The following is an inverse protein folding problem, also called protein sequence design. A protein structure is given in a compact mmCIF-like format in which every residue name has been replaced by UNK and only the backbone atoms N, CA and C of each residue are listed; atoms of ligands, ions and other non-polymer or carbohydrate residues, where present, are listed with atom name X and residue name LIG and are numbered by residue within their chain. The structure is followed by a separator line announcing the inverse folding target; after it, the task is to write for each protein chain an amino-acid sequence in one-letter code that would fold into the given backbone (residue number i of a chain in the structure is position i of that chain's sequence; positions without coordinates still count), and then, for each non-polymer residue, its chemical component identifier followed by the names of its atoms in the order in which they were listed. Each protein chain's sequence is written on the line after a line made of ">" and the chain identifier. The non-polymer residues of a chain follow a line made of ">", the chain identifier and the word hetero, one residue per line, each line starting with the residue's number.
data_IF_446798502243
#
_entry.id   IF_446798502243
#
_cell.length_a   1.000
_cell.length_b   1.000
_cell.length_c   1.000
_cell.angle_alpha   90.00
_cell.angle_beta   90.00
_cell.angle_gamma   90.00
#
_symmetry.space_group_name_H-M   'P 1'
#
loop_
_entity.id
_entity.type
_entity.pdbx_description
1 polymer ?
#
# COMPACT_ATOMS: atom_id res chain seq x y z
N UNK A 1 56.88 -8.09 -4.52
CA UNK A 1 56.15 -7.87 -3.62
C UNK A 1 55.07 -6.83 -3.67
N UNK A 2 53.81 -6.91 -4.01
CA UNK A 2 53.10 -5.98 -3.63
C UNK A 2 51.65 -6.80 -3.39
N UNK A 3 51.42 -7.13 -2.46
CA UNK A 3 49.88 -6.91 -1.93
C UNK A 3 49.36 -5.78 -1.46
N UNK A 4 48.34 -5.86 -2.06
CA UNK A 4 47.28 -4.80 -2.47
C UNK A 4 46.00 -5.41 -2.49
N UNK A 5 45.64 -6.15 -1.13
CA UNK A 5 44.33 -6.23 -0.44
C UNK A 5 42.54 -6.03 -0.96
N UNK A 6 42.37 -6.18 -2.06
CA UNK A 6 41.11 -7.29 -1.37
C UNK A 6 40.29 -6.18 -0.15
N UNK A 7 39.10 -5.56 -0.35
CA UNK A 7 38.19 -5.35 0.14
C UNK A 7 37.16 -4.13 -0.08
N UNK A 8 36.56 -4.15 -1.82
CA UNK A 8 35.75 -2.95 -1.20
C UNK A 8 34.40 -4.07 -0.64
N UNK A 9 33.90 -2.90 0.20
CA UNK A 9 33.25 -3.41 0.85
C UNK A 9 31.80 -4.15 0.05
N UNK A 10 30.96 -5.07 -0.23
CA UNK A 10 30.09 -5.19 -0.85
C UNK A 10 29.14 -5.08 -0.35
N UNK A 11 27.98 -3.96 -0.60
CA UNK A 11 27.26 -3.73 0.11
C UNK A 11 26.29 -5.11 0.62
N UNK A 12 25.99 -5.57 1.58
CA UNK A 12 25.21 -6.30 2.77
C UNK A 12 23.93 -6.64 1.37
N UNK A 13 23.65 -7.95 1.20
CA UNK A 13 22.56 -7.74 0.47
C UNK A 13 21.27 -7.77 1.41
N UNK A 14 20.42 -6.37 1.01
CA UNK A 14 19.52 -6.25 1.61
C UNK A 14 18.26 -7.20 1.01
N UNK A 15 17.38 -7.91 1.88
CA UNK A 15 17.29 -9.46 1.41
C UNK A 15 16.02 -9.07 0.42
N UNK A 16 16.12 -9.83 -0.79
CA UNK A 16 15.55 -9.43 -2.09
C UNK A 16 13.84 -9.66 -1.22
N UNK A 17 13.47 -10.24 -0.21
CA UNK A 17 12.43 -10.94 0.09
C UNK A 17 11.80 -9.03 0.80
N UNK A 18 12.52 -8.83 1.36
CA UNK A 18 11.96 -7.39 2.08
C UNK A 18 11.64 -6.36 1.37
N UNK A 19 12.18 -5.99 -0.60
CA UNK A 19 11.36 -5.47 -1.41
C UNK A 19 10.74 -6.24 -1.79
N UNK A 20 10.10 -7.23 -1.76
CA UNK A 20 9.37 -8.29 -2.64
C UNK A 20 7.94 -8.09 -1.49
N UNK A 21 8.24 -7.93 -0.29
CA UNK A 21 7.22 -7.55 0.64
C UNK A 21 6.37 -6.08 0.86
N UNK A 22 7.90 -5.21 0.60
CA UNK A 22 7.19 -3.55 0.74
C UNK A 22 6.90 -3.56 -0.51
N UNK A 23 6.70 -4.14 -1.66
CA UNK A 23 6.42 -4.22 -3.21
C UNK A 23 4.62 -4.90 -3.59
N UNK A 24 4.77 -5.61 -2.32
CA UNK A 24 3.32 -5.96 -2.15
C UNK A 24 2.37 -4.86 -1.63
N UNK A 25 2.73 -4.60 -0.06
CA UNK A 25 2.00 -3.66 0.55
C UNK A 25 1.87 -2.65 -0.37
N UNK A 26 2.88 -1.99 -0.90
CA UNK A 26 2.76 -0.87 -1.97
C UNK A 26 1.60 -1.06 -2.72
N UNK A 27 1.17 -2.57 -3.42
CA UNK A 27 0.31 -2.51 -4.33
C UNK A 27 -1.01 -2.95 -3.44
N UNK A 28 -1.20 -3.23 -2.58
CA UNK A 28 -2.21 -3.35 -2.25
C UNK A 28 -2.98 -1.99 -1.69
N UNK A 29 -1.79 -1.18 -0.59
CA UNK A 29 -2.28 0.02 -0.96
C UNK A 29 -2.95 0.79 -2.09
N UNK A 30 -2.21 0.83 -3.55
CA UNK A 30 -2.67 1.67 -4.44
C UNK A 30 -3.92 1.04 -5.06
N UNK A 31 -3.99 -0.20 -5.05
CA UNK A 31 -5.43 -1.08 -5.02
C UNK A 31 -6.76 -0.65 -4.16
N UNK A 32 -6.43 -0.46 -2.97
CA UNK A 32 -7.22 0.31 -1.74
C UNK A 32 -7.68 1.90 -2.35
N UNK A 33 -6.60 2.82 -2.35
CA UNK A 33 -6.54 4.19 -2.69
C UNK A 33 -7.31 3.98 -4.05
N UNK A 34 -7.38 3.49 -5.36
CA UNK A 34 -8.18 3.17 -6.51
C UNK A 34 -9.63 3.21 -5.94
N UNK A 35 -10.09 2.42 -5.14
CA UNK A 35 -10.94 1.69 -4.81
C UNK A 35 -11.80 2.97 -3.96
N UNK A 36 -11.14 3.60 -3.17
CA UNK A 36 -11.75 4.54 -2.71
C UNK A 36 -12.00 5.70 -3.02
N UNK A 37 -11.16 5.85 -4.32
CA UNK A 37 -11.52 7.21 -5.54
C UNK A 37 -12.88 6.81 -6.26
N UNK A 38 -12.75 5.64 -6.85
CA UNK A 38 -14.10 5.01 -7.49
C UNK A 38 -15.41 4.87 -6.33
N UNK A 39 -14.93 4.64 -5.28
CA UNK A 39 -16.38 4.93 -4.66
C UNK A 39 -16.87 6.14 -4.27
N UNK A 40 -16.18 7.24 -4.04
CA UNK A 40 -16.27 8.88 -3.85
C UNK A 40 -16.75 9.31 -4.83
N UNK A 41 -16.20 8.67 -6.44
CA UNK A 41 -17.29 9.34 -7.39
C UNK A 41 -18.01 8.94 -7.82
N UNK A 42 -18.74 7.32 -7.41
CA UNK A 42 -20.15 7.18 -7.30
C UNK A 42 -21.15 7.47 -6.82
N UNK A 43 -21.47 8.50 -8.13
CA UNK A 43 -23.17 9.01 -7.41
C UNK A 43 -24.49 8.15 -7.33
N UNK A 44 -25.09 8.10 -6.69
CA UNK A 44 -26.11 7.02 -6.78
C UNK A 44 -27.50 8.03 -6.16
N UNK A 45 -28.47 7.43 -6.58
CA UNK A 45 -29.77 8.18 -6.07
C UNK A 45 -30.39 6.96 -5.46
N UNK A 46 -29.77 5.99 -5.46
CA UNK A 46 -30.52 4.55 -4.64
C UNK A 46 -30.00 4.80 -3.02
N UNK A 47 -31.03 4.67 -2.35
CA UNK A 47 -30.50 4.88 -1.01
C UNK A 47 -29.86 3.18 -0.54
N UNK A 48 -30.40 2.42 -0.78
CA UNK A 48 -29.81 0.93 -0.42
C UNK A 48 -28.18 1.11 -1.27
N UNK A 49 -27.64 1.52 -2.26
CA UNK A 49 -26.60 1.47 -3.01
C UNK A 49 -25.79 2.80 -2.43
N UNK A 50 -26.57 3.77 -1.99
CA UNK A 50 -25.99 4.96 -1.00
C UNK A 50 -25.47 4.29 -0.01
N UNK A 51 -25.84 3.29 0.77
CA UNK A 51 -25.32 2.95 2.34
C UNK A 51 -24.51 1.98 2.14
N UNK A 52 -24.59 0.89 0.96
CA UNK A 52 -23.47 -0.52 0.54
C UNK A 52 -22.16 0.76 0.57
N UNK A 53 -22.57 1.46 -0.45
CA UNK A 53 -21.06 2.39 -0.41
C UNK A 53 -20.34 2.96 0.28
N UNK A 54 -21.04 3.67 1.75
CA UNK A 54 -20.72 4.13 2.61
C UNK A 54 -20.06 3.13 3.49
N UNK A 55 -20.88 1.81 3.63
CA UNK A 55 -20.12 0.84 4.20
C UNK A 55 -18.99 0.14 3.50
N UNK A 56 -18.80 -0.08 2.22
CA UNK A 56 -17.33 -0.36 1.46
C UNK A 56 -16.19 0.90 1.67
N UNK A 57 -16.83 2.15 1.35
CA UNK A 57 -15.93 3.11 2.22
C UNK A 57 -14.55 3.01 3.07
N UNK A 58 -16.12 2.82 4.52
CA UNK A 58 -15.40 2.51 5.79
C UNK A 58 -14.51 1.21 6.09
N UNK A 59 -14.80 -0.03 5.50
CA UNK A 59 -13.99 -0.71 5.42
C UNK A 59 -12.66 -1.04 4.57
N UNK A 60 -12.55 -0.17 3.35
CA UNK A 60 -11.46 0.16 2.72
C UNK A 60 -10.40 1.34 3.53
N UNK A 61 -11.06 2.11 3.85
CA UNK A 61 -10.24 2.68 5.49
C UNK A 61 -10.17 2.82 6.04
N UNK A 62 -10.46 1.36 6.56
CA UNK A 62 -9.71 0.54 7.86
C UNK A 62 -8.69 -0.63 7.24
N UNK A 63 -8.81 -1.00 6.50
CA UNK A 63 -7.71 -1.70 5.60
C UNK A 63 -6.65 -1.10 5.33
N UNK A 64 -6.84 0.60 4.84
CA UNK A 64 -5.86 1.49 4.43
C UNK A 64 -5.15 1.65 5.97
N UNK A 65 -5.54 2.00 6.65
CA UNK A 65 -5.45 2.02 8.19
C UNK A 65 -4.42 0.62 9.00
N UNK A 66 -4.84 -0.53 8.63
CA UNK A 66 -4.21 -1.62 8.85
C UNK A 66 -2.58 -1.29 8.14
N UNK A 67 -2.47 -0.85 7.02
CA UNK A 67 -1.45 -0.63 6.22
C UNK A 67 -0.50 0.36 6.38
N UNK A 68 -0.72 0.93 7.45
CA UNK A 68 0.05 2.26 8.30
C UNK A 68 0.07 3.62 7.47
N UNK A 69 -1.81 3.52 6.64
CA UNK A 69 -1.93 4.17 5.61
C UNK A 69 -3.27 5.14 6.85
N UNK A 70 -3.02 6.08 7.56
CA UNK A 70 -4.07 6.88 8.25
C UNK A 70 -4.23 7.90 7.17
N UNK A 71 -5.76 8.18 6.66
CA UNK A 71 -5.79 9.52 6.46
C UNK A 71 -6.23 10.09 7.88
N UNK A 72 -5.76 10.38 8.49
CA UNK A 72 -6.10 11.30 9.79
C UNK A 72 -6.44 12.76 9.21
N UNK A 73 -7.53 13.04 9.11
CA UNK A 73 -8.27 14.45 9.09
C UNK A 73 -8.87 14.87 10.81
#
# INVERSE_FOLDING_TARGET
>A
MEEQQNQAAAPKPVTANDNAEVAERKRKRQALELQRERILSERTSSPHRRSALTVALADIEEKLSELGWSIHM
#
